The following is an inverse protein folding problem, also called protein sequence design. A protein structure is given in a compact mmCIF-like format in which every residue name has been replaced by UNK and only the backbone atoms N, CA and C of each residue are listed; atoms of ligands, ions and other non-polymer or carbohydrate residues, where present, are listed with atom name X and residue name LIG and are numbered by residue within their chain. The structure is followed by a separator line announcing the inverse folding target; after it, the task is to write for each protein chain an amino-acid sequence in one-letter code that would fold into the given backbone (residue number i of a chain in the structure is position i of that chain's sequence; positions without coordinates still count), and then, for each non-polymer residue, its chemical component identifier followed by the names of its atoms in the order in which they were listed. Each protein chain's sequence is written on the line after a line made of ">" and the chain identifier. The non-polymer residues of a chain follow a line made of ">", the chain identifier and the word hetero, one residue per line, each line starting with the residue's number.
data_IF_113349797369
#
_entry.id   IF_113349797369
#
_cell.length_a   1.000
_cell.length_b   1.000
_cell.length_c   1.000
_cell.angle_alpha   90.00
_cell.angle_beta   90.00
_cell.angle_gamma   90.00
#
_symmetry.space_group_name_H-M   'P 1'
#
loop_
_entity.id
_entity.type
_entity.pdbx_description
1 polymer ?
#
# COMPACT_ATOMS: atom_id res chain seq x y z
N UNK A 1 -0.09 -22.00 15.59
CA UNK A 1 0.53 -20.54 15.06
C UNK A 1 -0.92 -19.97 14.46
N UNK A 2 -0.67 -18.59 15.03
CA UNK A 2 -1.88 -17.70 14.68
C UNK A 2 -1.62 -17.95 13.37
N UNK A 3 -2.82 -17.78 12.53
CA UNK A 3 -3.59 -17.24 11.41
C UNK A 3 -2.86 -15.65 10.48
N UNK A 4 -1.87 -15.79 9.60
CA UNK A 4 -1.38 -14.57 9.45
C UNK A 4 -2.60 -13.47 9.23
N UNK A 5 -2.87 -12.50 9.55
CA UNK A 5 -3.93 -11.27 8.87
C UNK A 5 -3.26 -10.96 7.53
N UNK A 6 -4.09 -11.62 6.63
CA UNK A 6 -3.64 -10.91 5.43
C UNK A 6 -4.27 -9.91 4.82
N UNK A 7 -4.98 -9.26 4.98
CA UNK A 7 -5.29 -7.67 5.40
C UNK A 7 -4.33 -6.87 5.78
N UNK A 8 -4.23 -6.77 6.75
CA UNK A 8 -3.08 -6.30 7.60
C UNK A 8 -1.80 -6.40 6.74
N UNK A 9 -1.39 -7.52 6.60
CA UNK A 9 -0.22 -7.29 5.59
C UNK A 9 -0.27 -6.75 4.71
N UNK A 10 -1.31 -6.85 4.00
CA UNK A 10 -1.36 -5.70 2.84
C UNK A 10 -1.39 -3.89 3.38
N UNK A 11 -1.69 -3.69 4.07
CA UNK A 11 -1.46 -2.48 4.27
C UNK A 11 -0.20 -2.21 4.82
N UNK A 12 0.21 -3.05 5.68
CA UNK A 12 1.91 -3.40 6.14
C UNK A 12 2.93 -2.48 4.49
N UNK A 13 2.50 -3.77 3.44
CA UNK A 13 3.15 -3.78 2.45
C UNK A 13 2.70 -1.83 1.58
N UNK A 14 1.53 -1.50 2.07
CA UNK A 14 1.15 -0.24 1.42
C UNK A 14 1.66 0.58 2.35
N UNK A 15 1.50 0.63 3.50
CA UNK A 15 2.58 1.72 4.13
C UNK A 15 4.23 1.82 3.90
N UNK A 16 5.01 0.62 3.94
CA UNK A 16 5.89 0.13 3.23
C UNK A 16 6.50 1.23 1.78
N UNK A 17 5.38 0.78 1.07
CA UNK A 17 5.40 1.94 -0.38
C UNK A 17 5.85 2.98 -0.09
N UNK A 18 4.29 3.41 0.47
CA UNK A 18 4.56 4.73 1.07
C UNK A 18 5.65 5.39 1.79
N UNK A 19 6.43 5.29 2.38
CA UNK A 19 7.71 5.00 3.08
C UNK A 19 8.50 5.30 2.04
N UNK A 20 8.76 4.23 1.05
CA UNK A 20 9.88 4.11 -0.08
C UNK A 20 9.78 5.30 -1.17
N UNK A 21 8.42 5.92 -1.11
CA UNK A 21 8.03 7.37 -2.35
C UNK A 21 8.56 8.06 -2.00
N UNK A 22 8.71 8.44 -0.64
CA UNK A 22 9.26 9.30 0.21
C UNK A 22 10.64 9.65 0.44
N UNK A 23 11.18 8.64 -0.22
CA UNK A 23 12.76 8.89 -0.33
C UNK A 23 13.32 9.73 -0.82
N UNK A 24 14.82 10.30 -0.85
CA UNK A 24 14.62 12.10 -1.69
C UNK A 24 15.08 11.25 -3.06
N UNK A 25 15.43 9.83 -3.27
CA UNK A 25 16.26 9.84 -4.54
C UNK A 25 15.51 8.53 -5.31
N UNK A 26 15.11 8.48 -6.17
CA UNK A 26 14.90 7.78 -7.05
C UNK A 26 15.06 7.15 -8.12
N UNK A 27 15.34 5.75 -8.29
CA UNK A 27 16.60 4.82 -9.12
C UNK A 27 15.44 3.70 -9.45
N UNK A 28 15.95 2.97 -10.74
CA UNK A 28 15.62 1.26 -11.03
C UNK A 28 14.98 0.45 -10.09
N UNK A 29 16.26 0.44 -9.24
CA UNK A 29 16.16 -0.38 -7.59
C UNK A 29 14.93 0.11 -6.88
N UNK A 30 14.67 1.19 -6.59
CA UNK A 30 13.71 1.21 -5.76
C UNK A 30 12.82 1.57 -6.51
N UNK A 31 12.32 1.65 -7.85
CA UNK A 31 10.94 0.94 -8.66
C UNK A 31 10.76 0.15 -8.58
N UNK A 32 11.49 -1.32 -8.69
CA UNK A 32 11.58 -2.22 -8.62
C UNK A 32 10.86 -2.50 -7.56
N UNK A 33 11.31 -2.49 -6.38
CA UNK A 33 10.93 -2.60 -4.82
C UNK A 33 10.01 -2.20 -4.61
N UNK A 34 9.24 -0.76 -5.22
CA UNK A 34 7.99 -0.35 -4.36
C UNK A 34 7.26 -0.91 -5.31
N UNK A 35 7.16 -1.70 -6.93
CA UNK A 35 6.50 -2.59 -7.87
C UNK A 35 6.53 -3.49 -6.90
N UNK A 36 6.88 -4.56 -6.59
CA UNK A 36 7.17 -5.63 -5.69
C UNK A 36 6.03 -5.99 -4.45
N UNK A 37 6.34 -4.62 -3.52
CA UNK A 37 5.92 -4.33 -2.48
C UNK A 37 4.74 -4.10 -2.85
N UNK A 38 3.99 -3.79 -3.94
CA UNK A 38 2.91 -3.01 -4.75
C UNK A 38 1.89 -4.34 -4.98
N UNK A 39 2.61 -5.51 -5.59
CA UNK A 39 2.03 -6.79 -5.77
C UNK A 39 2.33 -7.67 -4.36
N UNK A 40 2.98 -7.47 -3.42
CA UNK A 40 2.32 -8.24 -2.11
C UNK A 40 1.33 -7.81 -1.64
N UNK A 41 0.81 -6.12 -1.52
CA UNK A 41 -0.23 -5.48 -0.96
C UNK A 41 -1.19 -6.27 -1.76
N UNK A 42 -1.81 -5.73 -2.69
CA UNK A 42 -2.77 -6.56 -3.94
C UNK A 42 -2.90 -7.53 -3.87
N UNK A 43 -1.83 -8.32 -3.61
CA UNK A 43 -2.13 -10.06 -3.53
C UNK A 43 -3.16 -11.26 -2.17
N UNK A 44 -1.93 -10.12 -1.35
CA UNK A 44 -2.62 -10.18 -0.05
C UNK A 44 -3.77 -9.89 0.22
N UNK A 45 -4.53 -8.46 0.20
CA UNK A 45 -5.77 -8.04 0.15
C UNK A 45 -6.77 -9.06 -0.97
N UNK A 46 -6.26 -9.41 -1.97
CA UNK A 46 -7.42 -10.44 -3.13
C UNK A 46 -7.55 -10.83 -2.41
N UNK A 47 -6.49 -12.24 -1.36
CA UNK A 47 -6.75 -13.33 -0.60
C UNK A 47 -7.68 -13.53 0.47
N UNK A 48 -7.30 -11.96 0.92
CA UNK A 48 -8.36 -11.64 2.32
C UNK A 48 -9.90 -10.99 1.64
N UNK A 49 -9.68 -10.80 0.63
CA UNK A 49 -11.01 -10.32 0.53
C UNK A 49 -11.91 -11.31 -0.49
N UNK A 50 -11.27 -12.36 -0.93
CA UNK A 50 -12.18 -13.29 -1.87
C UNK A 50 -12.26 -14.75 -0.37
N UNK A 51 -11.74 -14.42 0.78
CA UNK A 51 -11.63 -15.47 1.49
C UNK A 51 -12.93 -15.53 2.32
N UNK A 52 -13.58 -14.67 3.53
CA UNK A 52 -14.16 -13.81 4.12
C UNK A 52 -14.23 -12.53 3.32
N UNK A 53 -16.12 -12.31 4.53
CA UNK A 53 -16.53 -11.15 4.69
C UNK A 53 -15.25 -10.41 5.61
N UNK A 54 -14.32 -8.95 5.25
CA UNK A 54 -13.37 -9.01 6.14
C UNK A 54 -14.48 -8.22 7.33
N UNK A 55 -14.06 -8.17 8.38
CA UNK A 55 -14.44 -7.29 9.77
C UNK A 55 -13.65 -6.28 9.81
N UNK A 56 -12.79 -5.93 9.34
CA UNK A 56 -11.80 -4.73 9.32
C UNK A 56 -12.58 -3.65 8.37
N UNK A 57 -13.33 -3.92 7.50
CA UNK A 57 -13.49 -2.56 6.35
C UNK A 57 -13.40 -2.55 4.70
N UNK A 58 -12.31 -3.75 4.70
CA UNK A 58 -12.00 -3.86 3.26
C UNK A 58 -12.79 -4.03 2.39
N UNK A 59 -12.88 -3.31 1.09
CA UNK A 59 -13.67 -3.64 0.51
C UNK A 59 -13.36 -3.58 -1.22
N UNK A 60 -13.77 -4.23 -2.21
CA UNK A 60 -13.86 -4.10 -3.40
C UNK A 60 -12.61 -2.80 -4.05
N UNK A 61 -13.53 -1.92 -3.36
CA UNK A 61 -12.99 -0.61 -3.74
C UNK A 61 -11.22 -0.19 -3.11
N UNK A 62 -10.85 -1.21 -2.52
CA UNK A 62 -9.33 -1.25 -1.71
C UNK A 62 -8.66 -2.37 -2.92
N UNK A 63 -9.14 -3.11 -3.26
CA UNK A 63 -8.54 -3.99 -4.07
C UNK A 63 -8.34 -3.48 -5.23
N UNK A 64 -9.38 -2.81 -6.33
CA UNK A 64 -9.45 -2.28 -7.16
C UNK A 64 -8.20 -1.45 -7.08
N UNK A 65 -7.95 -0.28 -5.78
CA UNK A 65 -7.17 0.79 -5.79
C UNK A 65 -5.87 0.19 -5.47
N UNK A 66 -5.07 -0.79 -5.05
CA UNK A 66 -3.80 -1.64 -4.55
C UNK A 66 -3.53 -2.17 -6.13
N UNK A 67 -4.55 -3.02 -7.28
CA UNK A 67 -4.79 -3.33 -8.61
C UNK A 67 -3.91 -2.10 -9.27
N UNK A 68 -4.99 -0.65 -9.57
CA UNK A 68 -4.35 0.57 -9.90
C UNK A 68 -2.56 0.19 -9.81
N UNK A 69 -2.81 0.93 -8.64
CA UNK A 69 -1.38 1.48 -8.47
C UNK A 69 -0.31 0.24 -8.35
N UNK A 70 -0.35 -0.96 -8.53
CA UNK A 70 0.61 -2.32 -8.88
C UNK A 70 0.44 -1.91 -10.57
N UNK A 71 -0.25 -1.79 -11.07
CA UNK A 71 -0.17 -1.57 -12.78
C UNK A 71 0.55 -0.58 -13.20
N UNK A 72 0.17 0.64 -12.57
CA UNK A 72 1.07 1.87 -13.09
C UNK A 72 2.21 1.35 -12.91
N UNK A 73 2.89 1.43 -11.81
CA UNK A 73 4.49 0.99 -11.20
C UNK A 73 4.74 0.47 -11.76
N UNK A 74 4.16 -0.68 -12.45
CA UNK A 74 4.55 -1.86 -13.32
C UNK A 74 4.89 -1.63 -15.04
N UNK A 75 4.05 -0.69 -15.61
CA UNK A 75 4.16 0.31 -16.53
C UNK A 75 5.53 1.02 -16.59
N UNK A 76 5.50 2.06 -15.13
CA UNK A 76 6.49 2.20 -15.26
C UNK A 76 7.39 2.11 -14.55
N UNK A 77 7.93 1.26 -14.18
CA UNK A 77 9.30 0.48 -14.45
C UNK A 77 9.63 -0.35 -15.72
N UNK A 78 8.99 -0.45 -16.15
CA UNK A 78 9.14 -1.29 -17.88
C UNK A 78 9.72 -0.20 -19.03
N UNK A 79 8.89 1.03 -19.12
CA UNK A 79 9.14 1.89 -19.74
C UNK A 79 10.53 3.04 -19.53
N UNK A 80 10.64 2.49 -17.95
CA UNK A 80 12.09 3.58 -17.00
C UNK A 80 11.35 4.97 -16.86
N UNK A 81 10.13 5.06 -16.05
CA UNK A 81 9.76 6.18 -16.39
C UNK A 81 9.67 6.58 -14.62
N UNK A 82 9.94 7.81 -13.88
CA UNK A 82 9.70 8.12 -12.44
C UNK A 82 8.65 8.93 -12.72
N UNK A 83 7.82 9.29 -13.62
CA UNK A 83 6.66 10.43 -13.52
C UNK A 83 5.25 9.71 -13.11
N UNK A 84 5.45 8.89 -12.98
CA UNK A 84 4.10 7.86 -11.90
C UNK A 84 4.33 8.48 -10.33
N UNK A 85 5.58 8.18 -9.81
CA UNK A 85 5.70 8.62 -8.46
C UNK A 85 5.16 9.23 -7.52
N UNK A 86 5.29 10.69 -7.91
CA UNK A 86 4.63 11.48 -7.45
C UNK A 86 2.76 11.65 -7.02
N UNK A 87 2.13 10.65 -8.01
CA UNK A 87 0.85 11.04 -8.20
C UNK A 87 0.74 9.15 -7.42
N UNK A 88 1.32 8.42 -7.39
CA UNK A 88 0.93 7.19 -6.66
C UNK A 88 1.32 7.81 -5.20
N UNK A 89 2.51 8.17 -4.71
CA UNK A 89 2.61 8.80 -3.17
C UNK A 89 1.36 10.10 -2.79
N UNK A 90 0.82 10.52 -3.39
CA UNK A 90 -0.26 11.78 -2.98
C UNK A 90 -1.31 10.46 -2.98
N UNK A 91 -1.50 9.82 -3.87
CA UNK A 91 -3.26 8.84 -3.73
C UNK A 91 -2.90 7.99 -2.93
N UNK A 92 -1.55 7.48 -2.51
CA UNK A 92 -1.20 6.61 -1.54
C UNK A 92 -1.53 7.07 0.29
N UNK A 93 -0.82 8.45 0.03
CA UNK A 93 -1.42 8.79 1.51
C UNK A 93 -2.44 9.73 1.89
N UNK A 94 -3.69 9.80 0.65
CA UNK A 94 -4.86 10.14 0.65
C UNK A 94 -5.33 9.19 1.12
N UNK A 95 -5.16 7.63 0.52
CA UNK A 95 -5.82 6.59 0.89
C UNK A 95 -5.89 6.26 2.39
N UNK A 96 -4.69 6.28 2.93
CA UNK A 96 -4.04 6.18 4.17
C UNK A 96 -4.78 6.88 5.35
N UNK A 97 -4.58 7.95 5.10
CA UNK A 97 -5.69 9.52 5.63
C UNK A 97 -6.90 9.03 5.56
N UNK A 98 -7.40 8.63 4.78
CA UNK A 98 -8.89 8.50 4.52
C UNK A 98 -9.60 7.12 5.09
N UNK A 99 -8.31 6.60 5.28
CA UNK A 99 -8.79 5.00 5.79
C UNK A 99 -8.84 4.66 7.48
N UNK A 100 -7.47 5.70 8.39
CA UNK A 100 -7.54 5.85 9.13
C UNK A 100 -8.25 5.57 10.30
N UNK A 101 -9.38 6.86 10.22
CA UNK A 101 -10.56 6.57 11.11
C UNK A 101 -11.59 5.69 10.66
N UNK A 102 -11.64 5.04 10.02
CA UNK A 102 -12.57 3.54 9.70
C UNK A 102 -12.09 2.46 10.00
N UNK A 103 -10.80 1.95 9.67
CA UNK A 103 -9.90 1.12 9.23
C UNK A 103 -9.22 0.16 10.56
N UNK A 104 -9.77 -0.88 10.95
CA UNK A 104 -8.60 -0.96 12.35
C UNK A 104 -7.46 -0.89 11.91
N UNK A 105 -7.19 -2.27 10.95
CA UNK A 105 -5.88 -2.53 10.66
C UNK A 105 -4.99 -1.49 10.57
N UNK A 106 -5.21 -0.68 9.71
CA UNK A 106 -4.70 0.59 9.11
C UNK A 106 -4.20 1.34 10.76
N UNK A 107 -4.91 1.91 11.48
CA UNK A 107 -4.68 2.62 12.78
C UNK A 107 -3.77 1.61 13.59
N UNK A 108 -4.17 0.52 14.08
CA UNK A 108 -2.96 -0.36 14.41
C UNK A 108 -1.41 -0.51 13.97
N UNK A 109 -1.29 -0.24 12.73
CA UNK A 109 -0.38 -0.18 11.95
C UNK A 109 0.21 1.01 11.90
N UNK A 110 -0.46 1.96 11.73
CA UNK A 110 0.24 3.44 12.27
C UNK A 110 0.63 3.69 13.71
N UNK A 111 -0.45 3.27 14.94
CA UNK A 111 0.36 3.46 16.03
C UNK A 111 1.51 2.84 16.64
N UNK A 112 1.87 1.41 15.68
CA UNK A 112 2.98 0.77 16.41
C UNK A 112 4.20 0.44 15.29
N UNK A 113 3.89 0.61 14.05
CA UNK A 113 5.19 1.01 13.03
C UNK A 113 5.46 1.64 12.11
N UNK A 114 4.28 2.32 11.85
CA UNK A 114 4.52 3.17 10.99
C UNK A 114 4.20 4.65 11.67
N UNK A 115 4.91 5.02 12.86
CA UNK A 115 4.67 6.41 13.30
C UNK A 115 5.06 7.78 12.70
N UNK A 116 5.77 7.28 11.76
CA UNK A 116 6.28 8.39 10.55
C UNK A 116 4.84 9.04 10.08
N UNK A 117 4.24 8.31 9.85
CA UNK A 117 3.40 9.28 8.99
C UNK A 117 2.58 10.27 9.87
N UNK A 118 2.73 10.33 11.16
CA UNK A 118 1.97 11.54 11.76
C UNK A 118 3.06 12.84 11.80
N UNK A 119 4.02 12.67 11.17
CA UNK A 119 5.13 13.79 10.86
C UNK A 119 5.22 14.80 9.40
N UNK A 120 4.31 13.15 8.65
CA UNK A 120 3.56 13.79 7.01
C UNK A 120 2.17 14.31 7.15
N UNK A 121 1.75 14.57 8.54
CA UNK A 121 0.02 14.94 7.88
C UNK A 121 -0.18 16.04 8.09
#
# INVERSE_FOLDING_TARGET
>A
MAAINKGMLAHDHGLRVLELLYHEFWNKELMATIKNELEKAYVNLKEHVMNKECACGDRETDLNFYHWLYQEMKEAVAIQSMAVVPVLRDELLQYFKTKDESHRCIQELLLKKHTWMEDIA
#
